data_IF_321597392499
#
_entry.id   IF_321597392499
#
_cell.length_a   1.000
_cell.length_b   1.000
_cell.length_c   1.000
_cell.angle_alpha   90.00
_cell.angle_beta   90.00
_cell.angle_gamma   90.00
#
_symmetry.space_group_name_H-M   'P 1'
#
loop_
_entity.id
_entity.type
_entity.pdbx_description
1 polymer ?
#
# COMPACT_ATOMS: atom_id res chain seq x y z
N UNK A 1 15.85 44.16 46.47
CA UNK A 1 15.12 44.17 45.56
C UNK A 1 14.42 42.99 45.21
N UNK A 2 13.17 43.59 45.75
CA UNK A 2 11.89 42.73 45.65
C UNK A 2 11.12 42.44 44.42
N UNK A 3 11.60 41.36 43.74
CA UNK A 3 10.76 40.96 42.95
C UNK A 3 9.42 40.75 43.02
N UNK A 4 8.64 41.71 42.21
CA UNK A 4 7.46 41.54 41.97
C UNK A 4 6.73 40.84 41.20
N UNK A 5 5.87 39.98 41.74
CA UNK A 5 5.33 38.39 40.96
C UNK A 5 4.24 38.97 40.63
N UNK A 6 4.27 39.36 39.62
CA UNK A 6 3.16 39.76 38.48
C UNK A 6 2.10 38.55 38.24
N UNK A 7 1.01 38.72 38.67
CA UNK A 7 -0.21 37.32 38.50
C UNK A 7 -0.39 37.83 37.04
N UNK A 8 -1.16 36.58 36.50
CA UNK A 8 -1.47 36.69 34.95
C UNK A 8 -3.10 37.52 35.29
N UNK A 9 -3.31 38.31 33.86
CA UNK A 9 -4.41 38.88 34.11
C UNK A 9 -5.73 37.82 33.45
N UNK A 10 -6.86 37.93 34.21
CA UNK A 10 -8.12 37.29 32.85
C UNK A 10 -8.23 37.25 31.64
N UNK A 11 -8.02 38.26 31.17
CA UNK A 11 -7.52 39.07 30.16
C UNK A 11 -6.78 38.48 28.81
N UNK A 12 -5.28 38.40 29.88
CA UNK A 12 -4.06 37.59 29.21
C UNK A 12 -4.57 36.30 28.99
N UNK A 13 -5.77 35.72 30.26
CA UNK A 13 -5.72 34.44 29.82
C UNK A 13 -6.62 34.43 28.68
N UNK A 14 -7.51 34.71 28.23
CA UNK A 14 -8.44 34.88 27.28
C UNK A 14 -7.80 34.80 25.98
N UNK A 15 -6.81 36.05 25.97
CA UNK A 15 -5.86 36.40 24.65
C UNK A 15 -4.98 34.60 24.28
N UNK A 16 -4.40 34.14 25.52
CA UNK A 16 -3.68 32.91 24.80
C UNK A 16 -4.50 32.11 24.87
N UNK A 17 -5.60 31.78 25.71
CA UNK A 17 -6.52 30.83 24.91
C UNK A 17 -6.95 30.84 23.67
N UNK A 18 -7.60 31.69 23.43
CA UNK A 18 -8.11 32.59 21.34
C UNK A 18 -6.91 31.90 20.81
N UNK A 19 -5.88 32.39 21.35
CA UNK A 19 -4.56 32.33 20.19
C UNK A 19 -4.15 30.60 19.61
N UNK A 20 -4.30 29.67 21.25
CA UNK A 20 -3.84 28.59 21.32
C UNK A 20 -5.31 27.32 20.43
N UNK A 21 -5.98 27.73 20.47
CA UNK A 21 -7.62 27.48 19.85
C UNK A 21 -7.04 27.66 18.56
N UNK A 22 -6.73 28.77 17.73
CA UNK A 22 -6.50 28.96 16.52
C UNK A 22 -5.22 28.77 15.93
N UNK A 23 -4.34 28.02 16.84
CA UNK A 23 -3.24 27.24 16.46
C UNK A 23 -3.34 25.94 16.36
N UNK A 24 -4.41 25.54 17.41
CA UNK A 24 -4.91 23.98 17.37
C UNK A 24 -5.92 23.63 16.31
N UNK A 25 -6.34 24.67 15.66
CA UNK A 25 -7.46 24.35 14.64
C UNK A 25 -6.60 24.27 13.21
N UNK A 26 -5.82 24.63 13.16
CA UNK A 26 -4.49 24.81 12.25
C UNK A 26 -3.97 23.68 12.08
N UNK A 27 -3.37 23.36 13.42
CA UNK A 27 -2.40 22.21 13.18
C UNK A 27 -3.36 20.78 13.02
N UNK A 28 -4.59 20.55 13.64
CA UNK A 28 -4.94 19.02 13.38
C UNK A 28 -5.42 18.45 11.69
N UNK A 29 -6.25 18.82 11.02
CA UNK A 29 -6.08 18.97 9.65
C UNK A 29 -4.74 18.68 8.92
N UNK A 30 -3.82 19.41 9.22
CA UNK A 30 -2.17 19.02 8.72
C UNK A 30 -1.81 17.31 9.46
N UNK A 31 -1.76 17.23 10.45
CA UNK A 31 -1.47 15.96 11.53
C UNK A 31 -2.08 14.83 10.86
N UNK A 32 -3.80 14.78 10.76
CA UNK A 32 -4.52 13.82 10.16
C UNK A 32 -3.59 13.53 8.60
N UNK A 33 -3.18 14.82 8.03
CA UNK A 33 -2.76 13.90 6.52
C UNK A 33 -1.21 14.07 6.82
N UNK A 34 -0.57 13.86 7.87
CA UNK A 34 0.11 13.19 7.98
C UNK A 34 0.33 11.84 8.37
N UNK A 35 -0.09 11.40 9.32
CA UNK A 35 -0.35 10.07 9.91
C UNK A 35 -1.11 9.00 9.10
N UNK A 36 -2.00 9.73 8.18
CA UNK A 36 -2.46 8.39 6.65
C UNK A 36 -1.41 8.73 5.60
N UNK A 37 -0.47 9.60 5.75
CA UNK A 37 0.56 8.99 5.11
C UNK A 37 1.77 8.24 5.42
N UNK A 38 1.89 8.46 6.25
CA UNK A 38 2.60 7.24 7.22
C UNK A 38 2.25 5.77 7.21
N UNK A 39 0.79 5.57 7.36
CA UNK A 39 -0.05 4.46 7.18
C UNK A 39 -0.01 3.70 5.67
N UNK A 40 0.15 4.96 5.25
CA UNK A 40 0.41 4.35 3.43
C UNK A 40 1.87 4.05 3.31
N UNK A 41 2.81 4.41 3.70
CA UNK A 41 3.96 3.92 3.38
C UNK A 41 4.13 3.39 4.32
N UNK A 42 3.96 3.10 5.53
CA UNK A 42 3.72 1.64 6.26
C UNK A 42 3.10 0.17 5.11
N UNK A 43 2.12 0.54 5.25
CA UNK A 43 1.37 -0.46 3.86
C UNK A 43 2.48 -0.91 2.97
N UNK A 44 2.65 -0.13 2.73
CA UNK A 44 3.50 -0.44 1.47
C UNK A 44 4.66 -1.22 1.47
N UNK A 45 5.17 -1.14 2.68
CA UNK A 45 6.12 -1.97 3.42
C UNK A 45 5.43 -3.32 3.80
N UNK A 46 4.33 -3.46 4.65
CA UNK A 46 4.27 -4.63 4.74
C UNK A 46 3.60 -5.42 3.48
N UNK A 47 3.14 -4.84 2.50
CA UNK A 47 2.93 -5.68 1.31
C UNK A 47 4.19 -5.95 0.49
N UNK A 48 5.32 -5.25 0.59
CA UNK A 48 6.65 -5.57 0.23
C UNK A 48 7.25 -6.91 0.62
N UNK A 49 6.75 -6.98 2.01
CA UNK A 49 7.48 -7.62 2.87
C UNK A 49 6.61 -8.97 2.61
N UNK A 50 5.33 -9.25 2.43
CA UNK A 50 4.48 -10.36 2.17
C UNK A 50 5.17 -10.42 0.92
N UNK A 51 5.04 -10.00 -0.23
CA UNK A 51 5.57 -10.11 -1.45
C UNK A 51 6.91 -11.15 -1.35
N UNK A 52 7.37 -10.58 -1.08
CA UNK A 52 8.78 -10.92 -0.51
C UNK A 52 8.88 -12.70 0.12
N UNK A 53 7.96 -12.58 1.23
CA UNK A 53 7.04 -13.89 1.78
C UNK A 53 6.99 -14.72 0.63
N UNK A 54 6.01 -14.31 0.07
CA UNK A 54 5.39 -15.34 -1.03
C UNK A 54 6.53 -16.26 -1.70
N UNK A 55 7.49 -15.05 -2.41
CA UNK A 55 8.36 -15.58 -2.96
C UNK A 55 9.35 -16.73 -2.45
N UNK A 56 9.75 -16.39 -1.30
CA UNK A 56 10.61 -17.16 -0.16
C UNK A 56 9.77 -18.95 -0.10
N UNK A 57 8.25 -18.66 0.29
CA UNK A 57 7.51 -20.00 0.33
C UNK A 57 7.36 -20.19 -0.88
N UNK A 58 7.50 -19.81 -2.03
CA UNK A 58 7.06 -20.82 -3.43
C UNK A 58 8.52 -21.47 -3.59
N UNK A 59 9.71 -20.47 -3.38
CA UNK A 59 11.12 -21.54 -3.35
C UNK A 59 10.88 -22.34 -2.12
N UNK A 60 10.71 -22.26 -0.94
CA UNK A 60 10.44 -22.95 -0.26
C UNK A 60 9.82 -25.00 0.02
N UNK A 61 8.76 -24.38 -0.79
CA UNK A 61 7.50 -25.36 -1.19
C UNK A 61 7.86 -26.27 -2.93
N UNK A 62 9.19 -25.73 -3.17
CA UNK A 62 9.09 -26.06 -4.72
C UNK A 62 7.43 -25.79 -5.42
N UNK A 63 6.78 -24.59 -5.45
CA UNK A 63 5.53 -24.73 -5.80
C UNK A 63 5.50 -23.06 -6.66
N UNK A 64 4.66 -23.16 -7.71
CA UNK A 64 4.10 -21.19 -7.70
C UNK A 64 3.54 -21.33 -6.64
N UNK A 65 3.43 -20.26 -6.05
CA UNK A 65 2.55 -19.30 -5.32
C UNK A 65 2.25 -17.90 -6.00
N UNK A 66 1.00 -17.61 -5.70
CA UNK A 66 0.58 -16.47 -5.63
C UNK A 66 0.12 -15.34 -4.91
N UNK A 67 0.60 -14.37 -4.87
CA UNK A 67 0.26 -13.33 -3.82
C UNK A 67 -1.18 -12.46 -4.30
N UNK A 68 -2.23 -12.80 -3.43
CA UNK A 68 -3.55 -12.50 -3.78
C UNK A 68 -3.75 -11.45 -2.69
N UNK A 69 -5.19 -10.72 -3.32
CA UNK A 69 -5.14 -9.94 -2.17
C UNK A 69 -6.96 -9.80 -2.20
N UNK A 70 -7.41 -9.38 -0.84
CA UNK A 70 -9.28 -9.28 -0.68
C UNK A 70 -9.66 -7.65 0.01
N UNK A 71 -10.33 -7.10 0.17
CA UNK A 71 -11.06 -6.10 0.74
C UNK A 71 -12.21 -6.24 0.94
N UNK A 72 -12.80 -5.62 2.32
CA UNK A 72 -13.62 -5.58 2.43
C UNK A 72 -15.00 -6.93 2.65
N UNK A 73 -15.68 -6.99 2.22
CA UNK A 73 -16.75 -8.35 2.62
C UNK A 73 -15.87 -9.58 1.78
N UNK A 74 -15.18 -8.90 0.63
CA UNK A 74 -14.99 -10.37 -0.22
C UNK A 74 -13.80 -10.92 0.27
N UNK A 75 -13.61 -10.55 1.41
CA UNK A 75 -12.40 -11.12 2.25
C UNK A 75 -12.82 -11.92 3.47
N UNK A 76 -12.07 -13.17 3.75
CA UNK A 76 -13.72 -14.40 3.19
C UNK A 76 -14.67 -13.49 3.48
N UNK A 77 -15.79 -14.49 2.87
CA UNK A 77 -17.21 -14.06 3.03
C UNK A 77 -17.78 -14.13 4.88
N UNK A 78 -17.68 -12.63 5.16
CA UNK A 78 -17.77 -12.52 6.39
C UNK A 78 -19.06 -11.48 7.16
N UNK A 79 -19.07 -11.45 8.05
CA UNK A 79 -20.23 -10.06 8.36
C UNK A 79 -18.85 -8.93 8.72
N UNK A 80 -18.04 -9.35 8.77
CA UNK A 80 -16.70 -8.61 9.49
C UNK A 80 -16.28 -7.54 7.96
N UNK A 81 -15.90 -6.43 7.62
CA UNK A 81 -15.24 -5.67 7.33
C UNK A 81 -14.06 -5.93 7.30
N UNK A 82 -13.06 -6.39 6.23
CA UNK A 82 -12.24 -6.24 6.51
C UNK A 82 -11.57 -5.15 6.21
N UNK A 83 -10.01 -4.61 6.31
CA UNK A 83 -9.36 -3.30 5.63
C UNK A 83 -8.53 -4.44 4.39
N UNK A 84 -7.56 -3.86 3.43
CA UNK A 84 -6.93 -4.73 2.29
C UNK A 84 -6.08 -5.66 2.88
N UNK A 85 -6.36 -6.62 2.71
CA UNK A 85 -5.39 -8.03 3.05
C UNK A 85 -4.79 -8.55 2.00
N UNK A 86 -3.13 -8.75 1.99
CA UNK A 86 -2.38 -9.47 1.13
C UNK A 86 -2.34 -10.93 1.86
N UNK A 87 -2.08 -12.06 1.27
CA UNK A 87 -1.62 -13.34 1.47
C UNK A 87 -1.19 -13.93 0.36
N UNK A 88 -0.59 -14.78 0.57
CA UNK A 88 -0.32 -16.31 0.22
C UNK A 88 -0.77 -17.08 -0.59
N UNK A 89 -1.17 -17.23 -1.55
CA UNK A 89 -1.77 -18.97 -1.90
C UNK A 89 -1.32 -19.64 -3.14
N UNK A 90 -1.29 -21.45 -3.49
CA UNK A 90 -1.01 -22.07 -3.95
C UNK A 90 -1.14 -21.78 -5.41
N UNK A 91 -0.54 -21.04 -6.14
CA UNK A 91 -0.34 -20.83 -8.22
C UNK A 91 -2.53 -21.02 -8.30
N UNK A 92 -2.97 -20.12 -8.09
CA UNK A 92 -4.06 -19.37 -8.60
C UNK A 92 -4.42 -17.82 -9.30
N UNK A 93 -5.45 -17.99 -10.32
CA UNK A 93 -5.88 -16.23 -10.22
C UNK A 93 -6.61 -16.16 -9.29
N UNK A 94 -6.30 -15.45 -8.48
CA UNK A 94 -6.87 -14.65 -7.66
C UNK A 94 -8.06 -13.70 -8.25
N UNK A 95 -9.12 -13.88 -6.95
CA UNK A 95 -10.55 -13.48 -7.65
C UNK A 95 -10.97 -13.44 -5.99
N UNK A 96 -12.45 -12.74 -6.21
CA UNK A 96 -13.17 -12.04 -4.80
C UNK A 96 -13.33 -13.79 -4.07
N UNK A 97 -13.54 -14.79 -4.38
CA UNK A 97 -13.82 -16.15 -3.71
C UNK A 97 -12.76 -16.50 -2.72
N UNK A 98 -11.31 -16.15 -3.97
CA UNK A 98 -9.76 -16.58 -2.96
C UNK A 98 -9.57 -15.75 -2.18
N UNK A 99 -10.08 -16.56 -0.90
CA UNK A 99 -9.41 -16.44 -0.02
C UNK A 99 -8.49 -16.41 1.38
N UNK A 100 -7.75 -16.35 2.57
CA UNK A 100 -6.58 -16.73 3.22
C UNK A 100 -7.49 -17.73 3.49
N UNK A 101 -6.35 -18.39 4.02
CA UNK A 101 -6.44 -19.44 4.75
C UNK A 101 -5.69 -19.48 6.46
N UNK A 102 -6.38 -19.55 7.40
CA UNK A 102 -5.54 -19.59 8.57
C UNK A 102 -3.43 -20.16 8.77
N UNK A 103 -3.19 -20.62 7.53
CA UNK A 103 -1.77 -20.90 7.29
C UNK A 103 -1.42 -20.13 6.11
N UNK A 104 -2.24 -19.24 5.54
CA UNK A 104 -1.36 -18.91 4.58
C UNK A 104 -0.78 -17.83 5.20
N UNK A 105 0.57 -17.43 4.86
CA UNK A 105 1.49 -15.83 5.11
C UNK A 105 -0.01 -15.12 4.95
N UNK A 106 -0.01 -14.11 5.12
CA UNK A 106 -1.12 -12.79 5.26
C UNK A 106 -0.58 -11.79 6.04
N UNK A 107 -1.74 -10.15 5.70
CA UNK A 107 -0.81 -9.16 5.86
C UNK A 107 -2.39 -8.48 5.67
N UNK A 108 -3.10 -8.16 6.90
CA UNK A 108 -4.16 -6.81 7.06
C UNK A 108 -3.54 -5.77 6.72
N UNK A 109 -4.33 -4.78 6.56
CA UNK A 109 -3.21 -3.40 6.20
C UNK A 109 -4.54 -2.22 6.48
N UNK A 110 -3.56 -1.27 7.45
CA UNK A 110 -4.09 -0.55 8.51
C UNK A 110 -4.56 1.11 7.22
N UNK A 111 -4.28 1.56 6.04
CA UNK A 111 -4.42 2.24 5.39
C UNK A 111 -5.41 1.56 4.82
N UNK A 112 -6.42 3.12 4.76
CA UNK A 112 -8.02 2.86 3.82
C UNK A 112 -7.11 2.78 2.34
N UNK A 113 -6.53 2.03 1.35
CA UNK A 113 -6.09 2.27 0.58
C UNK A 113 -7.19 0.93 -0.43
N UNK A 114 -7.25 1.36 -1.95
CA UNK A 114 -7.17 0.11 -2.87
C UNK A 114 -6.61 -0.35 -3.85
N UNK A 115 -5.75 -1.60 -4.26
CA UNK A 115 -4.98 -1.50 -5.15
C UNK A 115 -5.52 -1.30 -6.61
N UNK A 116 -5.20 -1.15 -7.51
CA UNK A 116 -5.53 -0.72 -8.94
C UNK A 116 -4.21 -1.36 -10.25
N UNK A 117 -4.93 -1.42 -11.17
CA UNK A 117 -3.90 -1.93 -12.23
C UNK A 117 -3.26 -0.76 -13.38
N UNK A 118 -4.06 0.76 -13.25
CA UNK A 118 -3.22 2.05 -13.35
C UNK A 118 -4.16 2.67 -12.39
N UNK A 119 -3.27 4.13 -12.65
CA UNK A 119 -3.71 4.80 -11.78
C UNK A 119 -5.14 5.48 -12.81
N UNK A 120 -6.24 5.72 -12.35
CA UNK A 120 -7.20 6.19 -12.53
C UNK A 120 -8.04 7.32 -11.30
N UNK A 121 -8.91 7.74 -12.13
CA UNK A 121 -10.13 9.43 -11.76
C UNK A 121 -9.11 10.79 -12.09
N UNK A 122 -9.67 11.70 -11.32
CA UNK A 122 -9.71 12.88 -11.02
C UNK A 122 -8.51 13.23 -10.55
N UNK A 123 -6.95 13.36 -10.82
CA UNK A 123 -5.71 13.92 -9.95
C UNK A 123 -5.15 12.50 -10.19
N UNK A 124 -5.15 11.94 -11.02
CA UNK A 124 -4.29 10.53 -10.89
C UNK A 124 -3.10 10.75 -11.35
N UNK A 125 -2.32 10.42 -11.21
CA UNK A 125 -0.72 10.23 -11.94
C UNK A 125 -0.47 9.81 -13.06
N UNK A 126 -0.08 10.05 -14.03
CA UNK A 126 0.62 8.86 -15.10
C UNK A 126 1.20 7.67 -14.28
N UNK A 127 0.71 6.52 -15.56
CA UNK A 127 1.87 5.60 -15.34
C UNK A 127 3.28 5.56 -15.02
N UNK A 128 4.22 4.87 -14.53
CA UNK A 128 5.51 4.63 -14.36
C UNK A 128 5.96 3.91 -15.82
N UNK A 129 7.04 4.69 -16.14
CA UNK A 129 7.50 4.17 -17.74
C UNK A 129 8.49 2.91 -17.25
N UNK A 130 8.40 2.42 -18.62
CA UNK A 130 9.14 0.76 -18.26
C UNK A 130 10.90 1.54 -18.09
N UNK A 131 11.39 2.29 -18.70
CA UNK A 131 12.72 3.10 -18.19
C UNK A 131 13.14 3.44 -17.11
N UNK A 132 11.82 4.08 -16.18
CA UNK A 132 11.86 3.99 -14.66
C UNK A 132 11.84 2.92 -13.88
N UNK A 133 11.27 2.18 -14.68
CA UNK A 133 11.52 0.83 -13.36
C UNK A 133 12.46 -0.18 -13.92
N UNK A 134 13.45 -0.10 -15.09
CA UNK A 134 14.33 -0.11 -15.32
C UNK A 134 13.99 -1.71 -16.12
N UNK A 135 12.81 -1.87 -16.80
CA UNK A 135 12.20 -2.90 -17.70
C UNK A 135 12.05 -2.74 -19.13
N UNK A 136 12.38 -3.83 -20.06
CA UNK A 136 12.50 -3.54 -21.25
C UNK A 136 10.97 -3.98 -22.07
N UNK A 137 9.93 -4.79 -20.93
CA UNK A 137 8.67 -5.37 -21.48
C UNK A 137 7.75 -4.69 -20.34
N UNK A 138 6.45 -4.33 -20.39
CA UNK A 138 5.38 -3.90 -20.14
C UNK A 138 5.12 -4.73 -18.92
N UNK A 139 5.26 -4.45 -18.07
CA UNK A 139 4.96 -5.58 -16.27
C UNK A 139 3.74 -5.68 -16.19
N UNK A 140 3.24 -7.00 -15.57
CA UNK A 140 2.38 -7.21 -15.73
C UNK A 140 1.65 -6.76 -14.55
N UNK A 141 0.33 -6.25 -14.69
CA UNK A 141 -0.27 -5.39 -13.79
C UNK A 141 -1.84 -6.36 -12.57
N UNK A 142 -1.21 -7.78 -13.01
CA UNK A 142 -2.60 -8.54 -12.17
C UNK A 142 -1.51 -9.01 -10.27
N UNK A 143 -1.91 -9.69 -10.14
CA UNK A 143 -1.36 -10.12 -8.84
C UNK A 143 0.15 -10.96 -8.92
N UNK A 144 0.81 -10.40 -8.14
CA UNK A 144 2.42 -11.12 -8.95
C UNK A 144 2.04 -12.52 -8.09
N UNK A 145 2.89 -13.50 -9.12
CA UNK A 145 2.91 -15.20 -9.00
C UNK A 145 4.40 -15.26 -8.79
N UNK A 146 4.99 -16.25 -8.40
CA UNK A 146 6.21 -16.59 -8.72
C UNK A 146 6.63 -18.02 -8.49
N UNK A 147 7.25 -18.58 -9.10
CA UNK A 147 7.50 -19.74 -9.27
C UNK A 147 8.25 -20.57 -8.08
N UNK A 148 8.68 -21.73 -8.32
CA UNK A 148 9.61 -22.13 -7.24
C UNK A 148 10.93 -22.35 -7.35
N UNK A 149 11.78 -21.09 -8.11
CA UNK A 149 12.66 -20.68 -8.34
C UNK A 149 12.37 -19.41 -7.70
N UNK A 150 11.86 -18.88 -7.10
CA UNK A 150 11.30 -17.54 -6.60
C UNK A 150 11.16 -16.27 -7.73
N UNK A 151 11.31 -16.62 -9.22
CA UNK A 151 11.61 -15.62 -10.11
C UNK A 151 10.10 -15.15 -10.49
N UNK A 152 9.35 -13.59 -10.27
CA UNK A 152 8.08 -13.65 -11.29
C UNK A 152 7.43 -13.57 -12.37
N UNK A 153 6.74 -14.42 -12.26
CA UNK A 153 6.15 -14.76 -13.78
C UNK A 153 4.77 -14.42 -14.09
N UNK A 154 4.01 -14.63 -15.15
CA UNK A 154 2.57 -15.07 -15.66
C UNK A 154 2.32 -16.46 -15.19
N UNK A 155 1.10 -16.16 -14.03
CA UNK A 155 0.63 -17.39 -13.92
C UNK A 155 -1.10 -17.76 -15.05
N UNK A 156 -0.82 -18.70 -15.31
CA UNK A 156 -1.71 -19.01 -16.28
C UNK A 156 -2.69 -20.21 -15.58
N UNK A 157 -3.77 -20.35 -15.16
CA UNK A 157 -4.66 -21.13 -14.81
C UNK A 157 -4.90 -22.33 -15.71
N UNK A 158 -4.41 -23.94 -15.78
CA UNK A 158 -3.86 -24.07 -13.92
C UNK A 158 -2.31 -24.31 -13.71
N UNK A 159 -2.01 -23.69 -12.97
CA UNK A 159 -1.03 -24.03 -12.36
C UNK A 159 0.52 -23.71 -12.91
N UNK A 160 0.38 -23.51 -14.23
CA UNK A 160 1.55 -22.63 -14.79
C UNK A 160 2.07 -21.41 -14.93
N UNK A 161 3.06 -21.44 -14.15
CA UNK A 161 4.21 -20.18 -14.75
C UNK A 161 5.09 -20.01 -15.93
N UNK A 162 4.54 -19.38 -16.75
CA UNK A 162 4.80 -19.55 -17.82
C UNK A 162 5.96 -19.06 -18.25
N UNK A 163 6.02 -17.16 -18.13
CA UNK A 163 7.01 -16.36 -18.68
C UNK A 163 7.37 -15.62 -17.23
N UNK A 164 9.04 -15.70 -17.60
CA UNK A 164 9.41 -14.27 -15.66
C UNK A 164 9.18 -13.05 -16.73
N UNK A 165 8.29 -12.58 -16.23
CA UNK A 165 8.04 -10.74 -16.02
C UNK A 165 8.21 -9.97 -15.12
N UNK A 166 8.12 -9.01 -15.04
CA UNK A 166 7.81 -7.77 -14.20
C UNK A 166 6.44 -7.31 -13.64
N UNK A 167 5.70 -7.02 -12.35
CA UNK A 167 4.88 -7.01 -11.60
C UNK A 167 5.01 -5.34 -11.80
N UNK A 168 3.58 -4.65 -11.82
CA UNK A 168 3.35 -3.57 -11.58
C UNK A 168 2.31 -3.20 -10.73
N UNK A 169 1.69 -2.86 -9.42
CA UNK A 169 1.03 -2.08 -9.30
C UNK A 169 0.70 -0.91 -8.17
N UNK A 170 -0.60 -0.61 -8.64
CA UNK A 170 -0.81 0.99 -8.06
C UNK A 170 -1.52 0.85 -6.74
N UNK A 171 -1.54 1.91 -6.01
CA UNK A 171 -2.70 1.81 -4.88
C UNK A 171 -2.89 3.42 -4.76
N UNK A 172 -4.09 3.32 -4.23
CA UNK A 172 -4.60 4.36 -3.95
C UNK A 172 -5.47 4.70 -2.47
N UNK A 173 -4.56 6.07 -1.77
CA UNK A 173 -5.71 6.37 -0.81
C UNK A 173 -6.96 7.15 -0.99
N UNK A 174 -7.86 6.15 -0.35
CA UNK A 174 -9.19 6.17 -0.38
C UNK A 174 -10.58 7.74 0.56
N UNK A 175 -9.59 7.52 1.33
CA UNK A 175 -9.83 9.08 2.39
C UNK A 175 -10.32 9.86 1.86
N UNK A 176 -11.58 10.07 2.66
CA UNK A 176 -12.62 11.55 2.52
C UNK A 176 -12.21 12.58 2.59
N UNK A 177 -11.90 13.36 1.56
CA UNK A 177 -10.85 14.67 1.89
C UNK A 177 -10.19 15.44 0.65
N UNK A 178 -9.94 14.57 -0.97
CA UNK A 178 -9.53 15.24 -1.84
C UNK A 178 -8.23 14.77 -1.87
N UNK A 179 -6.85 14.90 -1.00
CA UNK A 179 -5.69 14.77 -1.05
C UNK A 179 -5.35 12.77 -0.91
N UNK A 180 -5.99 12.10 -1.56
CA UNK A 180 -5.73 10.74 -2.26
C UNK A 180 -4.24 10.20 -2.33
N UNK A 181 -3.32 10.13 -1.67
CA UNK A 181 -1.88 10.08 -1.96
C UNK A 181 -1.94 8.60 -2.94
N UNK A 182 -0.85 8.56 -3.39
CA UNK A 182 -0.34 7.60 -4.73
C UNK A 182 0.68 6.93 -4.54
N UNK A 183 1.00 5.60 -4.36
CA UNK A 183 1.96 4.85 -4.16
C UNK A 183 1.86 3.21 -5.66
N UNK A 184 2.59 2.83 -5.61
CA UNK A 184 2.77 1.95 -6.41
C UNK A 184 4.09 0.58 -5.76
N UNK A 185 3.76 -0.44 -5.84
CA UNK A 185 4.78 -1.30 -6.22
C UNK A 185 5.17 -2.06 -7.53
N UNK A 186 6.47 -2.05 -7.56
CA UNK A 186 7.38 -2.41 -8.98
C UNK A 186 7.51 -3.56 -8.36
N UNK A 187 8.13 -4.93 -9.28
CA UNK A 187 8.97 -6.47 -9.25
C UNK A 187 9.53 -6.21 -10.18
N UNK A 188 10.62 -6.03 -10.65
CA UNK A 188 11.28 -6.54 -11.56
C UNK A 188 11.49 -8.35 -12.37
N UNK A 189 11.78 -8.59 -13.68
CA UNK A 189 11.70 -10.17 -14.05
C UNK A 189 12.83 -10.42 -13.00
N UNK A 190 13.75 -9.62 -12.52
CA UNK A 190 14.53 -10.47 -11.54
C UNK A 190 14.58 -11.08 -9.86
N UNK A 191 13.35 -10.45 -9.55
CA UNK A 191 12.51 -10.23 -8.15
C UNK A 191 13.24 -9.19 -7.97
N UNK A 192 13.24 -8.19 -8.02
CA UNK A 192 13.63 -6.88 -6.90
C UNK A 192 12.47 -6.38 -7.14
N UNK A 193 12.13 -6.13 -5.59
CA UNK A 193 11.25 -5.05 -4.99
C UNK A 193 11.58 -3.69 -5.63
N UNK A 194 10.72 -2.64 -5.44
CA UNK A 194 10.38 -1.16 -5.65
C UNK A 194 9.34 -0.51 -4.91
N UNK A 195 9.48 0.20 -3.97
CA UNK A 195 8.08 0.87 -4.17
C UNK A 195 8.23 2.73 -4.29
N UNK A 196 7.03 3.15 -4.85
CA UNK A 196 7.14 4.46 -5.60
C UNK A 196 6.28 5.08 -4.66
N UNK A 197 6.00 6.16 -4.34
CA UNK A 197 5.41 7.38 -3.87
C UNK A 197 5.11 8.07 -4.88
N UNK A 198 3.41 9.11 -5.10
CA UNK A 198 3.57 10.17 -6.00
C UNK A 198 4.04 11.34 -5.23
N UNK A 199 4.61 12.41 -5.71
CA UNK A 199 4.68 13.63 -4.69
C UNK A 199 4.43 14.55 -5.20
N UNK A 200 3.03 14.71 -6.01
CA UNK A 200 2.50 15.26 -6.78
C UNK A 200 2.48 15.83 -8.40
N UNK A 201 3.94 15.86 -8.50
CA UNK A 201 4.71 16.28 -10.03
C UNK A 201 5.05 14.91 -10.38
N UNK A 202 6.01 13.97 -9.86
CA UNK A 202 6.66 12.73 -10.05
C UNK A 202 6.52 11.71 -9.56
N UNK A 203 6.78 10.47 -9.82
CA UNK A 203 7.34 9.33 -8.97
C UNK A 203 8.14 9.36 -8.18
N UNK A 204 8.36 8.69 -7.01
CA UNK A 204 9.67 9.22 -6.74
C UNK A 204 9.67 7.65 -5.40
N UNK A 205 10.81 6.98 -5.33
CA UNK A 205 11.27 5.52 -4.44
C UNK A 205 11.23 6.52 -3.06
#
# INVERSE_FOLDING_TARGET
MEGYKDGFTLLELLIVFSVGLIVTAIALPIMSNVVANQKLRASMTSISGLLQNTRMVAVHENKTKTACHCKGADCPTSAVLHALVYFAKDGTTCTTTTVPATADPQVELEAPITPLTAPVGAGAPPTINNSDLGLLSNPLTTDPSFNSRGLPCLYVNPGTCTTNNGFIQYFRDDRIGGSGAWAAISITPAGRFKRWFWSGSKWAE
#
